data_IF_430705032770
#
_entry.id   IF_430705032770
#
_cell.length_a   1.000
_cell.length_b   1.000
_cell.length_c   1.000
_cell.angle_alpha   90.00
_cell.angle_beta   90.00
_cell.angle_gamma   90.00
#
_symmetry.space_group_name_H-M   'P 1'
#
loop_
_entity.id
_entity.type
_entity.pdbx_description
1 polymer ?
#
# COMPACT_ATOMS: atom_id res chain seq x y z
N UNK A 1 14.18 -30.26 -24.32
CA UNK A 1 13.13 -29.74 -23.11
C UNK A 1 13.82 -29.27 -22.25
N UNK A 2 14.62 -27.58 -21.99
CA UNK A 2 14.99 -26.85 -21.52
C UNK A 2 14.84 -27.29 -19.93
N UNK A 3 15.98 -27.96 -18.90
CA UNK A 3 16.28 -28.13 -18.01
C UNK A 3 16.56 -27.57 -16.92
N UNK A 4 16.87 -25.98 -17.91
CA UNK A 4 17.68 -24.69 -17.00
C UNK A 4 17.24 -23.79 -17.55
N UNK A 5 17.22 -22.46 -16.10
CA UNK A 5 16.91 -21.23 -16.84
C UNK A 5 17.34 -20.41 -17.96
N UNK A 6 18.87 -20.94 -18.03
CA UNK A 6 19.90 -20.28 -18.97
C UNK A 6 19.49 -20.72 -20.50
N UNK A 7 18.26 -21.76 -20.68
CA UNK A 7 17.85 -22.60 -22.03
C UNK A 7 16.59 -21.58 -22.35
N UNK A 8 16.02 -20.79 -21.50
CA UNK A 8 15.22 -19.95 -21.90
C UNK A 8 15.27 -18.41 -22.10
N UNK A 9 15.01 -18.06 -23.44
CA UNK A 9 15.13 -16.69 -23.80
C UNK A 9 15.05 -16.11 -22.83
N UNK A 10 16.05 -14.63 -23.26
CA UNK A 10 16.53 -13.96 -22.01
C UNK A 10 15.52 -13.24 -21.35
N UNK A 11 14.16 -12.91 -22.11
CA UNK A 11 13.39 -12.40 -21.08
C UNK A 11 12.73 -13.22 -20.23
N UNK A 12 12.57 -14.36 -20.84
CA UNK A 12 11.36 -15.16 -19.63
C UNK A 12 12.31 -15.69 -18.57
N UNK A 13 13.87 -15.75 -18.71
CA UNK A 13 14.76 -16.33 -17.79
C UNK A 13 14.82 -15.33 -16.84
N UNK A 14 15.31 -13.76 -17.37
CA UNK A 14 15.20 -12.59 -16.44
C UNK A 14 13.71 -13.32 -15.48
N UNK A 15 12.52 -13.10 -16.11
CA UNK A 15 11.23 -12.87 -15.73
C UNK A 15 11.03 -14.20 -14.29
N UNK A 16 11.62 -15.72 -14.54
CA UNK A 16 11.78 -16.47 -13.70
C UNK A 16 12.52 -16.01 -12.47
N UNK A 17 13.67 -15.67 -12.93
CA UNK A 17 14.53 -15.24 -11.87
C UNK A 17 14.05 -14.10 -11.03
N UNK A 18 13.62 -13.00 -11.29
CA UNK A 18 12.86 -11.86 -11.04
C UNK A 18 11.59 -12.41 -9.61
N UNK A 19 10.63 -13.59 -10.33
CA UNK A 19 9.61 -14.01 -9.05
C UNK A 19 10.19 -14.85 -8.28
N UNK A 20 11.21 -15.18 -8.67
CA UNK A 20 11.41 -16.25 -7.58
C UNK A 20 12.64 -15.13 -6.73
N UNK A 21 13.12 -14.29 -6.72
CA UNK A 21 13.85 -13.04 -5.86
C UNK A 21 12.43 -12.76 -5.01
N UNK A 22 11.33 -12.26 -5.88
CA UNK A 22 10.38 -11.78 -4.95
C UNK A 22 9.46 -12.06 -3.97
N UNK A 23 9.42 -13.42 -4.30
CA UNK A 23 9.11 -14.36 -3.69
C UNK A 23 10.00 -15.08 -2.61
N UNK A 24 10.88 -14.60 -2.27
CA UNK A 24 12.35 -14.89 -1.61
C UNK A 24 12.52 -13.48 -0.02
N UNK A 25 11.98 -12.69 -0.93
CA UNK A 25 11.97 -11.11 0.08
C UNK A 25 10.87 -10.96 0.71
N UNK A 26 9.65 -11.88 0.27
CA UNK A 26 8.41 -11.54 1.13
C UNK A 26 8.47 -12.68 1.94
N UNK A 27 9.05 -14.14 2.02
CA UNK A 27 9.50 -14.94 3.07
C UNK A 27 10.69 -14.23 4.28
N UNK A 28 11.52 -13.49 3.73
CA UNK A 28 12.46 -12.81 4.95
C UNK A 28 11.98 -11.68 5.10
N UNK A 29 10.98 -11.18 4.80
CA UNK A 29 9.81 -10.10 5.66
C UNK A 29 8.47 -10.69 6.03
N UNK A 30 7.92 -11.51 6.87
CA UNK A 30 6.89 -11.82 7.73
C UNK A 30 6.04 -12.20 6.11
N UNK A 31 6.07 -12.69 5.47
CA UNK A 31 5.25 -12.69 4.35
C UNK A 31 3.96 -11.84 3.81
N UNK A 32 4.61 -10.68 4.33
CA UNK A 32 3.95 -8.87 3.62
C UNK A 32 5.12 -7.97 3.88
N UNK A 33 4.53 -7.71 2.35
CA UNK A 33 5.96 -6.55 2.00
C UNK A 33 5.35 -5.57 0.95
N UNK A 34 5.19 -4.12 1.53
CA UNK A 34 4.79 -2.83 0.16
C UNK A 34 5.57 -3.24 -1.48
N UNK A 35 4.93 -3.10 -2.13
CA UNK A 35 5.02 -3.03 -3.21
C UNK A 35 6.58 -2.59 -4.04
N UNK A 36 6.57 -1.19 -3.12
CA UNK A 36 7.74 -0.33 -3.54
C UNK A 36 8.97 -1.11 -2.65
N UNK A 37 9.02 -1.57 -1.40
CA UNK A 37 9.94 -2.46 -0.76
C UNK A 37 10.42 -3.60 -1.52
N UNK A 38 9.15 -4.16 -2.03
CA UNK A 38 9.65 -5.50 -3.02
C UNK A 38 10.66 -5.21 -3.94
N UNK A 39 10.16 -4.30 -4.84
CA UNK A 39 11.02 -3.90 -5.62
C UNK A 39 12.26 -3.37 -5.44
N UNK A 40 12.67 -2.34 -4.58
CA UNK A 40 13.44 -2.44 -4.04
C UNK A 40 14.76 -3.54 -3.47
N UNK A 41 14.44 -4.35 -2.94
CA UNK A 41 15.13 -5.47 -2.48
C UNK A 41 15.33 -6.31 -3.43
N UNK A 42 13.96 -6.50 -4.32
CA UNK A 42 14.72 -7.18 -5.52
C UNK A 42 15.73 -6.70 -6.23
N UNK A 43 15.72 -5.41 -6.98
CA UNK A 43 16.80 -4.82 -6.94
C UNK A 43 18.72 -4.97 -6.77
N UNK A 44 18.07 -4.76 -5.15
CA UNK A 44 19.52 -4.74 -4.43
C UNK A 44 20.30 -6.60 -4.10
N UNK A 45 18.98 -7.59 -4.35
CA UNK A 45 19.69 -8.84 -4.18
C UNK A 45 20.34 -9.51 -5.82
N UNK A 46 19.46 -8.74 -6.69
CA UNK A 46 19.62 -9.45 -8.02
C UNK A 46 21.10 -8.35 -8.96
N UNK A 47 21.48 -8.82 -9.50
CA UNK A 47 22.93 -8.15 -10.55
C UNK A 47 22.23 -7.99 -11.88
N UNK A 48 21.12 -7.31 -11.99
CA UNK A 48 20.80 -6.55 -13.11
C UNK A 48 21.51 -5.97 -14.40
N UNK A 49 21.65 -6.43 -15.21
CA UNK A 49 22.53 -5.92 -16.75
C UNK A 49 21.72 -4.60 -16.92
N UNK A 50 22.66 -4.15 -17.90
CA UNK A 50 22.28 -3.05 -18.42
C UNK A 50 21.14 -3.11 -19.47
N UNK A 51 21.05 -4.34 -19.80
CA UNK A 51 19.32 -4.38 -20.78
C UNK A 51 18.42 -4.71 -20.13
N UNK A 52 18.26 -5.18 -18.94
CA UNK A 52 17.20 -5.41 -17.52
C UNK A 52 17.20 -3.79 -17.10
N UNK A 53 17.93 -3.09 -17.14
CA UNK A 53 17.74 -1.53 -16.71
C UNK A 53 17.92 -0.56 -18.11
N UNK A 54 17.54 -0.65 -18.62
CA UNK A 54 17.00 -0.13 -20.07
C UNK A 54 15.55 0.41 -19.91
N UNK A 55 15.39 1.50 -19.82
CA UNK A 55 13.80 2.19 -19.38
C UNK A 55 13.04 2.47 -20.95
N UNK A 56 12.30 1.87 -21.13
CA UNK A 56 11.02 1.93 -22.37
C UNK A 56 10.76 3.17 -22.41
N UNK A 57 10.95 3.95 -23.93
CA UNK A 57 10.64 4.96 -24.15
C UNK A 57 9.13 5.55 -23.78
N UNK A 58 8.26 4.91 -24.31
CA UNK A 58 6.89 5.06 -24.40
C UNK A 58 6.18 4.69 -22.97
N UNK A 59 6.29 3.57 -22.07
CA UNK A 59 6.03 3.48 -20.81
C UNK A 59 6.40 3.98 -19.60
N UNK A 60 8.27 4.63 -19.90
CA UNK A 60 9.03 4.98 -18.68
C UNK A 60 9.26 3.80 -18.10
N UNK A 61 9.09 3.06 -18.01
CA UNK A 61 9.25 1.65 -16.92
C UNK A 61 10.70 1.30 -17.40
N UNK A 62 11.67 0.56 -16.61
CA UNK A 62 12.20 -0.42 -16.13
C UNK A 62 12.14 -1.21 -16.68
N UNK A 63 12.99 -1.57 -17.59
CA UNK A 63 12.60 -3.22 -18.22
C UNK A 63 12.06 -4.15 -17.46
N UNK A 64 13.28 -4.30 -16.09
CA UNK A 64 13.23 -5.50 -15.45
C UNK A 64 11.91 -5.39 -14.69
N UNK A 65 11.14 -4.41 -14.11
CA UNK A 65 10.59 -3.62 -13.54
C UNK A 65 9.34 -4.01 -13.88
N UNK A 66 8.90 -3.87 -15.76
CA UNK A 66 7.67 -4.36 -15.98
C UNK A 66 7.78 -6.00 -16.34
N UNK A 67 8.94 -6.32 -16.60
CA UNK A 67 9.08 -7.84 -16.79
C UNK A 67 8.22 -8.54 -15.22
N UNK A 68 9.25 -8.30 -13.99
CA UNK A 68 8.35 -8.53 -12.83
C UNK A 68 7.12 -8.29 -12.60
N UNK A 69 6.47 -7.03 -12.76
CA UNK A 69 5.51 -6.72 -12.84
C UNK A 69 4.54 -7.82 -13.61
N UNK A 70 4.45 -7.93 -15.01
CA UNK A 70 4.06 -9.06 -15.78
C UNK A 70 3.90 -10.33 -15.37
N UNK A 71 5.38 -10.86 -14.75
CA UNK A 71 5.25 -12.40 -14.23
C UNK A 71 4.78 -12.22 -12.90
N UNK A 72 4.54 -11.28 -11.68
CA UNK A 72 3.85 -11.49 -11.03
C UNK A 72 2.49 -11.42 -10.94
N UNK A 73 1.54 -10.92 -12.09
CA UNK A 73 0.21 -11.27 -12.14
C UNK A 73 0.04 -13.03 -12.79
N UNK A 74 1.13 -13.85 -13.11
CA UNK A 74 0.84 -15.41 -12.99
C UNK A 74 1.07 -15.82 -11.27
N UNK A 75 1.58 -15.21 -10.70
CA UNK A 75 1.77 -15.49 -9.20
C UNK A 75 0.24 -15.44 -8.49
N UNK A 76 -0.08 -13.89 -9.15
CA UNK A 76 -1.55 -14.01 -8.22
C UNK A 76 -2.60 -15.18 -8.85
N UNK A 77 -2.59 -15.22 -10.24
CA UNK A 77 -3.60 -16.09 -10.57
C UNK A 77 -3.14 -17.34 -10.50
N UNK A 78 -2.22 -18.10 -10.26
CA UNK A 78 -1.48 -19.50 -9.44
C UNK A 78 -1.82 -19.35 -8.40
N UNK A 79 -2.30 -18.27 -7.67
CA UNK A 79 -2.84 -18.25 -5.87
C UNK A 79 -1.64 -18.06 -5.03
N UNK A 80 -0.44 -17.98 -5.39
CA UNK A 80 1.13 -18.20 -4.57
C UNK A 80 1.29 -16.70 -4.02
N UNK A 81 0.90 -15.26 -4.63
CA UNK A 81 0.68 -14.13 -4.04
C UNK A 81 -1.11 -13.38 -3.99
N UNK A 82 -1.19 -12.90 -2.72
CA UNK A 82 -2.20 -11.70 -2.91
C UNK A 82 -2.09 -10.64 -3.09
N UNK A 83 -2.03 -9.38 -3.71
CA UNK A 83 -1.70 -7.95 -3.98
C UNK A 83 -3.08 -7.03 -3.59
N UNK A 84 -3.12 -6.33 -2.59
CA UNK A 84 -4.08 -4.95 -2.02
C UNK A 84 -3.60 -4.35 -1.72
N UNK A 85 -4.02 -3.34 -2.42
CA UNK A 85 -3.65 -2.09 -1.73
C UNK A 85 -1.96 -1.37 -1.54
N UNK A 86 -1.49 -1.95 -2.50
CA UNK A 86 0.09 -1.79 -2.86
C UNK A 86 0.86 -2.59 -1.71
N UNK A 87 0.36 -3.71 -1.34
CA UNK A 87 1.16 -4.81 -0.29
C UNK A 87 0.93 -5.83 -1.44
N UNK A 88 1.92 -6.65 -0.95
CA UNK A 88 1.85 -7.74 -1.57
C UNK A 88 2.19 -9.01 -0.57
N UNK A 89 1.29 -9.96 -0.43
CA UNK A 89 0.67 -10.99 0.52
C UNK A 89 1.46 -11.94 0.33
N UNK A 90 2.00 -13.21 0.82
CA UNK A 90 2.87 -14.25 0.51
C UNK A 90 1.21 -15.04 0.71
N UNK A 91 1.03 -16.11 -0.07
CA UNK A 91 -0.16 -17.81 0.55
C UNK A 91 0.98 -18.28 1.15
N UNK A 92 0.05 -19.64 1.91
CA UNK A 92 0.89 -20.67 2.10
C UNK A 92 1.41 -21.51 0.70
N UNK A 93 0.68 -21.68 -0.36
CA UNK A 93 1.15 -21.96 -1.47
C UNK A 93 2.46 -21.73 -2.40
N UNK A 94 2.03 -20.12 -2.52
CA UNK A 94 3.08 -19.30 -2.29
C UNK A 94 4.49 -19.52 -1.44
N UNK A 95 4.49 -19.52 -0.74
CA UNK A 95 5.75 -19.86 0.53
C UNK A 95 6.40 -21.38 0.36
N UNK A 96 5.32 -22.12 -0.25
CA UNK A 96 5.56 -23.90 -0.66
C UNK A 96 7.14 -23.58 -2.01
N UNK A 97 5.73 -22.75 -2.84
CA UNK A 97 6.58 -22.13 -4.32
C UNK A 97 8.00 -21.67 -4.40
N UNK A 98 8.07 -20.91 -3.60
CA UNK A 98 9.11 -19.91 -3.17
C UNK A 98 10.37 -21.00 -2.98
N UNK A 99 10.32 -21.97 -2.37
CA UNK A 99 11.28 -23.35 -2.15
C UNK A 99 11.88 -23.70 -3.58
N UNK A 100 11.28 -23.68 -4.20
CA UNK A 100 11.65 -24.34 -5.45
C UNK A 100 12.38 -23.43 -6.61
N UNK A 101 13.26 -24.45 -7.09
CA UNK A 101 14.27 -23.61 -8.21
C UNK A 101 13.92 -22.35 -8.80
N UNK A 102 14.68 -21.46 -9.43
CA UNK A 102 13.72 -20.38 -10.32
C UNK A 102 12.93 -21.19 -11.43
N UNK A 103 13.96 -22.36 -12.19
CA UNK A 103 12.72 -22.60 -13.43
C UNK A 103 11.84 -23.81 -13.10
N UNK A 104 11.55 -24.71 -11.63
CA UNK A 104 10.71 -25.22 -11.41
C UNK A 104 9.38 -24.17 -10.59
N UNK A 105 9.88 -23.17 -10.04
CA UNK A 105 8.66 -22.36 -9.90
C UNK A 105 8.23 -21.77 -11.43
N UNK A 106 8.79 -20.93 -12.30
CA UNK A 106 8.35 -20.66 -12.95
C UNK A 106 7.37 -21.84 -14.17
N UNK A 107 7.63 -22.86 -13.82
CA UNK A 107 7.20 -24.03 -14.43
C UNK A 107 5.80 -23.81 -13.71
N UNK A 108 5.92 -23.74 -12.54
CA UNK A 108 4.58 -24.20 -11.51
C UNK A 108 3.65 -22.98 -11.59
N UNK A 109 4.35 -21.62 -11.91
CA UNK A 109 3.27 -20.90 -12.14
C UNK A 109 2.99 -20.62 -13.76
N UNK A 110 3.22 -21.07 -14.29
CA UNK A 110 2.72 -21.60 -15.66
C UNK A 110 1.75 -22.51 -15.55
N UNK A 111 1.83 -23.58 -15.06
CA UNK A 111 1.27 -24.35 -14.80
C UNK A 111 -0.43 -23.85 -14.05
N UNK A 112 -0.54 -23.53 -12.88
CA UNK A 112 -0.90 -22.54 -12.36
C UNK A 112 -1.94 -21.55 -12.70
N UNK A 113 -0.85 -20.54 -13.56
CA UNK A 113 -1.80 -19.78 -14.42
C UNK A 113 -2.86 -20.75 -15.38
N UNK A 114 -2.45 -21.51 -15.93
CA UNK A 114 -3.03 -22.58 -17.01
C UNK A 114 -4.39 -23.16 -16.65
N UNK A 115 -4.06 -23.25 -15.72
CA UNK A 115 -5.37 -24.17 -14.75
C UNK A 115 -6.48 -22.87 -14.74
N UNK A 116 -5.90 -21.97 -14.11
CA UNK A 116 -6.82 -20.65 -13.70
C UNK A 116 -7.34 -20.18 -15.57
N UNK A 117 -6.94 -20.21 -16.54
CA UNK A 117 -7.47 -19.63 -17.54
C UNK A 117 -8.51 -20.61 -18.42
N UNK A 118 -7.82 -22.37 -17.87
CA UNK A 118 -8.94 -23.33 -18.14
C UNK A 118 -10.32 -23.47 -17.37
N UNK A 119 -10.38 -23.14 -16.37
CA UNK A 119 -11.62 -22.67 -15.30
C UNK A 119 -12.13 -21.69 -15.55
N UNK A 120 -11.91 -20.82 -16.65
CA UNK A 120 -12.25 -19.01 -16.81
C UNK A 120 -13.04 -19.54 -17.66
N UNK A 121 -11.82 -20.23 -19.30
CA UNK A 121 -12.63 -20.11 -20.27
C UNK A 121 -13.93 -21.32 -20.19
N UNK A 122 -13.84 -22.15 -19.44
CA UNK A 122 -15.01 -23.25 -19.20
C UNK A 122 -16.48 -22.61 -18.47
N UNK A 123 -16.10 -21.12 -17.77
CA UNK A 123 -17.40 -20.14 -17.37
C UNK A 123 -17.40 -19.69 -18.76
N UNK A 124 -17.28 -19.44 -19.41
CA UNK A 124 -18.19 -18.94 -20.90
C UNK A 124 -17.03 -17.45 -21.61
N UNK A 125 -16.13 -16.82 -20.86
CA UNK A 125 -15.19 -15.54 -21.33
C UNK A 125 -13.94 -15.48 -21.64
N UNK A 126 -13.89 -16.14 -23.08
CA UNK A 126 -12.95 -16.43 -23.98
C UNK A 126 -11.77 -14.83 -23.89
N UNK A 127 -11.01 -14.75 -23.48
CA UNK A 127 -9.97 -13.58 -23.60
C UNK A 127 -8.88 -14.25 -24.25
N UNK A 128 -8.37 -13.86 -25.87
CA UNK A 128 -7.51 -14.74 -26.88
C UNK A 128 -5.99 -13.63 -26.41
N UNK A 129 -5.17 -13.85 -25.47
CA UNK A 129 -4.07 -13.28 -24.96
C UNK A 129 -3.59 -14.10 -25.25
N UNK A 130 -3.09 -15.07 -26.17
CA UNK A 130 -1.63 -15.60 -26.73
C UNK A 130 -0.25 -14.19 -26.86
N UNK A 131 -0.33 -13.44 -25.31
CA UNK A 131 0.81 -12.41 -25.36
C UNK A 131 2.29 -13.40 -25.19
N UNK A 132 2.77 -13.49 -26.84
CA UNK A 132 3.92 -13.16 -26.52
C UNK A 132 4.41 -12.03 -26.07
N UNK A 133 5.95 -11.96 -25.94
CA UNK A 133 6.41 -10.62 -24.86
C UNK A 133 6.96 -9.80 -25.77
N UNK A 134 5.54 -8.64 -26.51
CA UNK A 134 5.54 -7.62 -27.19
C UNK A 134 6.46 -6.81 -26.17
N UNK A 135 6.99 -6.27 -26.18
CA UNK A 135 7.85 -5.41 -25.62
C UNK A 135 6.99 -3.32 -25.46
N UNK A 136 6.23 -3.51 -26.22
CA UNK A 136 5.72 -2.35 -27.30
C UNK A 136 3.99 -2.57 -26.75
N UNK A 137 3.38 -3.04 -26.23
CA UNK A 137 2.00 -3.32 -25.81
C UNK A 137 1.83 -3.20 -24.13
N UNK A 138 1.46 -2.05 -24.07
CA UNK A 138 1.24 -1.51 -22.80
C UNK A 138 -0.15 -2.75 -22.30
N UNK A 139 0.21 -3.83 -21.58
CA UNK A 139 -1.14 -4.43 -20.81
C UNK A 139 -2.14 -3.54 -19.81
N UNK A 140 -3.69 -3.29 -20.51
CA UNK A 140 -4.29 -2.82 -19.60
C UNK A 140 -3.78 -2.30 -18.20
N UNK A 141 -4.11 -3.78 -17.57
CA UNK A 141 -3.30 -4.13 -15.64
C UNK A 141 -2.35 -3.45 -15.52
N UNK A 142 -1.09 -3.47 -16.11
CA UNK A 142 -0.50 -2.83 -16.02
C UNK A 142 -0.44 -1.05 -15.96
N UNK A 143 -1.06 -0.68 -17.17
CA UNK A 143 -1.25 0.89 -16.90
C UNK A 143 -2.38 0.99 -15.91
N UNK A 144 -3.31 0.58 -15.25
CA UNK A 144 -4.27 0.81 -13.83
C UNK A 144 -3.27 1.06 -12.65
N UNK A 145 -2.38 -0.07 -12.54
CA UNK A 145 -1.60 -0.33 -11.68
C UNK A 145 -0.32 1.00 -11.58
N UNK A 146 0.23 1.35 -12.26
CA UNK A 146 1.20 2.10 -12.53
C UNK A 146 0.10 3.56 -12.33
N UNK A 147 -0.73 3.93 -12.93
CA UNK A 147 -1.46 5.07 -12.53
C UNK A 147 -1.52 5.36 -10.93
N UNK A 148 -2.18 3.92 -10.33
CA UNK A 148 -2.53 3.78 -8.76
C UNK A 148 -1.20 4.22 -8.28
N UNK A 149 0.10 3.60 -8.56
CA UNK A 149 0.92 3.73 -7.57
C UNK A 149 1.89 5.31 -7.56
N UNK A 150 1.71 5.58 -8.65
CA UNK A 150 1.85 7.48 -9.51
C UNK A 150 1.23 8.18 -8.56
N UNK A 151 0.07 8.34 -8.34
CA UNK A 151 -1.16 8.45 -7.36
C UNK A 151 -1.13 8.74 -6.17
N UNK A 152 -0.51 7.09 -5.99
CA UNK A 152 -0.34 6.87 -4.33
C UNK A 152 1.07 8.41 -3.87
N UNK A 153 1.90 7.78 -4.54
CA UNK A 153 3.23 8.43 -4.08
C UNK A 153 2.90 10.00 -4.53
N UNK A 154 2.64 11.03 -4.96
CA UNK A 154 2.34 11.97 -5.71
C UNK A 154 1.82 12.59 -4.05
N UNK A 155 0.55 11.83 -3.73
CA UNK A 155 -0.11 12.29 -2.51
C UNK A 155 0.70 12.06 -1.44
N UNK A 156 1.65 10.71 -1.12
CA UNK A 156 2.51 10.89 -0.10
C UNK A 156 3.92 12.08 0.51
N UNK A 157 4.27 12.34 -1.24
CA UNK A 157 5.27 13.22 -1.28
C UNK A 157 4.77 15.10 -0.79
N UNK A 158 3.03 15.28 -1.51
CA UNK A 158 2.29 15.85 -0.94
C UNK A 158 2.38 16.33 0.46
N UNK A 159 1.91 15.25 0.98
CA UNK A 159 1.89 15.52 2.69
C UNK A 159 3.27 15.61 3.50
N UNK A 160 4.53 15.37 3.07
CA UNK A 160 5.69 14.70 3.21
C UNK A 160 6.39 16.13 3.40
N UNK A 161 5.47 16.94 2.05
CA UNK A 161 6.18 18.60 2.39
C UNK A 161 5.54 19.37 3.37
N UNK A 162 4.14 18.88 3.80
CA UNK A 162 4.03 20.03 4.98
C UNK A 162 4.54 19.93 6.37
N UNK A 163 4.35 20.79 6.91
CA UNK A 163 4.51 20.91 8.29
C UNK A 163 3.46 20.25 9.13
N UNK A 164 4.26 19.78 10.01
CA UNK A 164 3.55 19.39 11.46
C UNK A 164 1.94 19.73 11.52
N UNK A 165 1.78 21.59 11.87
CA UNK A 165 0.39 22.03 11.83
C UNK A 165 -0.11 21.87 10.47
N UNK A 166 -0.08 21.92 9.78
CA UNK A 166 -0.43 22.10 7.92
C UNK A 166 -0.94 20.57 8.39
N UNK A 167 -0.65 19.42 9.08
CA UNK A 167 -0.65 18.40 8.43
C UNK A 167 -1.95 18.13 9.31
N UNK A 168 -1.59 18.41 10.54
CA UNK A 168 -2.96 18.39 11.60
C UNK A 168 -4.02 19.15 10.88
N UNK A 169 -4.11 20.39 10.69
CA UNK A 169 -5.19 21.08 9.86
C UNK A 169 -5.74 19.65 9.04
N UNK A 170 -4.90 19.14 7.78
CA UNK A 170 -5.27 17.77 7.58
C UNK A 170 -6.32 17.08 8.03
N UNK A 171 -5.82 16.57 9.06
CA UNK A 171 -6.30 15.12 10.06
C UNK A 171 -7.73 16.02 10.67
N UNK A 172 -7.63 17.58 10.69
CA UNK A 172 -9.26 17.81 11.54
C UNK A 172 -9.96 18.30 10.15
N UNK A 173 -9.62 18.21 8.94
CA UNK A 173 -10.63 18.39 7.88
C UNK A 173 -11.27 17.07 7.40
N UNK A 174 -10.37 15.66 7.86
CA UNK A 174 -10.68 14.66 7.62
C UNK A 174 -12.01 13.93 8.27
N UNK A 175 -11.59 14.58 9.81
CA UNK A 175 -12.78 13.97 10.67
C UNK A 175 -13.47 15.27 10.17
N UNK A 176 -13.75 16.34 9.83
CA UNK A 176 -14.74 17.17 9.43
C UNK A 176 -15.60 16.18 8.24
N UNK A 177 -15.11 15.81 7.40
CA UNK A 177 -15.56 15.27 5.72
C UNK A 177 -16.32 13.94 6.53
N UNK A 178 -15.76 12.89 7.44
CA UNK A 178 -16.29 11.99 8.25
C UNK A 178 -17.51 12.42 9.37
N UNK A 179 -17.73 13.95 9.08
CA UNK A 179 -19.13 14.42 10.04
C UNK A 179 -18.85 14.70 10.88
N UNK A 180 -17.51 14.89 11.68
CA UNK A 180 -17.17 14.73 13.35
C UNK A 180 -17.62 16.74 13.21
N UNK A 181 -17.75 17.41 14.35
CA UNK A 181 -17.38 18.69 14.67
C UNK A 181 -15.72 18.68 15.23
N UNK A 182 -15.07 19.44 14.66
CA UNK A 182 -13.76 19.87 15.54
C UNK A 182 -13.61 21.35 15.71
N UNK A 183 -14.80 21.47 17.09
CA UNK A 183 -14.50 22.65 17.72
C UNK A 183 -13.07 23.35 18.26
N UNK A 184 -12.05 22.11 18.52
CA UNK A 184 -11.05 22.64 18.75
C UNK A 184 -9.54 22.01 18.00
N UNK A 185 -8.78 22.95 17.70
CA UNK A 185 -7.61 22.44 17.24
C UNK A 185 -6.74 23.41 17.54
N UNK A 186 -5.42 22.54 18.21
CA UNK A 186 -4.73 23.20 18.96
C UNK A 186 -3.53 24.63 18.54
N UNK A 187 -3.37 25.26 18.73
CA UNK A 187 -2.49 26.99 18.10
C UNK A 187 -1.12 26.29 18.26
N UNK A 188 -0.69 27.08 17.41
CA UNK A 188 0.88 26.99 17.34
C UNK A 188 1.84 27.01 19.05
N UNK A 189 2.21 26.15 19.64
CA UNK A 189 2.82 26.22 20.67
C UNK A 189 3.13 24.56 21.61
N UNK A 190 3.40 24.56 22.51
CA UNK A 190 3.40 23.58 23.58
C UNK A 190 2.17 22.79 24.00
N UNK A 191 1.27 22.07 23.43
CA UNK A 191 0.15 21.27 23.89
C UNK A 191 0.43 20.04 24.59
N UNK A 192 -0.68 20.25 25.69
CA UNK A 192 -1.06 19.49 26.72
C UNK A 192 -1.26 17.83 26.06
N UNK A 193 -0.87 17.08 25.36
CA UNK A 193 -0.96 16.26 24.71
C UNK A 193 -2.08 15.87 24.14
N UNK A 194 -3.07 16.62 22.98
CA UNK A 194 -4.18 16.85 22.44
C UNK A 194 -4.51 18.23 21.11
N UNK A 195 -3.99 17.53 19.93
CA UNK A 195 -3.89 18.25 18.98
C UNK A 195 -5.35 18.91 18.62
N UNK A 196 -6.38 17.88 18.43
CA UNK A 196 -7.65 18.06 17.95
C UNK A 196 -8.44 17.27 19.09
N UNK A 197 -9.54 17.92 18.82
CA UNK A 197 -10.72 17.28 19.74
C UNK A 197 -12.06 17.29 18.54
N UNK A 198 -12.48 15.95 18.73
CA UNK A 198 -14.08 15.89 17.49
C UNK A 198 -15.34 15.01 18.97
N UNK A 199 -15.99 15.32 18.15
CA UNK A 199 -17.55 15.41 18.04
C UNK A 199 -18.50 15.01 17.38
N UNK A 200 -19.69 14.64 17.84
CA UNK A 200 -20.77 14.01 17.29
C UNK A 200 -21.81 15.17 16.97
N UNK A 201 -21.36 15.42 17.56
CA UNK A 201 -22.29 16.93 17.98
C UNK A 201 -21.75 18.51 18.39
N UNK A 202 -22.24 19.16 17.83
CA UNK A 202 -21.43 20.72 18.36
C UNK A 202 -21.19 20.78 19.59
N UNK A 203 -22.22 20.24 20.84
CA UNK A 203 -21.52 20.09 22.31
C UNK A 203 -20.92 19.66 22.80
N UNK A 204 -20.87 18.33 21.92
CA UNK A 204 -19.98 16.76 22.69
C UNK A 204 -21.04 17.00 23.86
N UNK A 205 -21.88 16.48 23.70
CA UNK A 205 -22.55 15.82 25.02
C UNK A 205 -22.92 14.06 24.51
N UNK A 206 -22.67 13.80 22.91
CA UNK A 206 -22.83 12.24 22.61
C UNK A 206 -21.54 11.75 22.70
N UNK A 207 -21.38 10.58 23.24
CA UNK A 207 -20.06 9.61 23.00
C UNK A 207 -19.88 8.98 21.78
N UNK A 208 -18.79 8.89 21.00
CA UNK A 208 -17.45 9.13 21.64
C UNK A 208 -17.20 10.46 21.73
N UNK A 209 -16.20 11.06 22.58
CA UNK A 209 -15.58 12.17 22.51
C UNK A 209 -14.08 12.23 22.12
N UNK A 210 -13.62 12.22 20.87
CA UNK A 210 -12.71 12.00 20.26
C UNK A 210 -11.31 12.73 20.30
N UNK A 211 -10.10 12.74 21.08
CA UNK A 211 -8.53 13.71 21.31
C UNK A 211 -8.19 12.55 20.33
N UNK A 212 -7.90 13.56 19.54
CA UNK A 212 -6.36 13.24 18.70
C UNK A 212 -5.00 13.82 18.91
N UNK A 213 -3.72 13.12 18.78
CA UNK A 213 -2.76 13.32 18.81
C UNK A 213 -2.11 13.04 17.44
N UNK A 214 -1.36 13.73 17.00
CA UNK A 214 -0.91 14.30 15.10
C UNK A 214 0.89 14.41 15.88
N UNK A 215 0.99 12.75 14.81
CA UNK A 215 2.90 13.62 14.96
C UNK A 215 3.73 13.18 12.82
N UNK A 216 3.90 14.55 12.37
CA UNK A 216 4.21 14.24 11.61
C UNK A 216 6.00 14.33 11.26
N UNK A 217 6.64 13.73 11.66
CA UNK A 217 7.99 13.59 11.30
C UNK A 217 8.36 11.95 10.44
N UNK A 218 9.39 11.78 10.41
CA UNK A 218 10.12 10.55 9.95
C UNK A 218 10.28 9.63 10.49
N UNK A 219 10.90 10.20 12.07
CA UNK A 219 10.53 8.64 12.89
C UNK A 219 9.35 8.21 13.60
N UNK A 220 9.42 6.69 13.64
CA UNK A 220 8.14 5.85 14.45
C UNK A 220 8.12 6.57 15.86
N UNK A 221 6.18 6.59 16.02
CA UNK A 221 5.68 6.58 17.33
C UNK A 221 6.34 5.83 18.89
N UNK A 222 6.75 6.20 19.56
CA UNK A 222 6.90 5.30 20.93
C UNK A 222 5.94 4.82 21.51
N UNK A 223 6.36 3.55 22.49
CA UNK A 223 5.46 3.60 23.62
C UNK A 223 4.89 4.62 24.36
N UNK A 224 5.64 5.08 24.13
CA UNK A 224 5.75 6.35 25.86
C UNK A 224 4.58 7.57 25.17
N UNK A 225 4.59 7.68 23.68
CA UNK A 225 3.58 9.10 23.42
C UNK A 225 2.18 8.41 23.83
N UNK A 226 1.91 6.67 22.64
CA UNK A 226 0.82 6.22 23.47
C UNK A 226 0.35 6.16 24.74
N UNK A 227 1.34 5.76 25.52
CA UNK A 227 0.77 5.67 26.80
C UNK A 227 0.42 7.47 27.11
N UNK A 228 1.17 8.54 26.46
CA UNK A 228 1.09 10.11 26.91
C UNK A 228 -0.82 10.31 26.70
N UNK A 229 -1.12 9.80 25.43
CA UNK A 229 -2.25 9.51 25.18
C UNK A 229 -3.39 9.54 26.19
N UNK A 230 -2.94 8.21 26.39
CA UNK A 230 -3.90 7.44 26.81
C UNK A 230 -4.34 8.11 28.20
N UNK A 231 -3.54 8.55 29.21
CA UNK A 231 -3.27 9.19 30.46
C UNK A 231 -4.14 10.25 30.17
N UNK A 232 -4.77 11.14 29.17
CA UNK A 232 -5.49 12.27 29.27
C UNK A 232 -6.78 11.08 28.67
N UNK A 233 -6.77 9.86 28.20
CA UNK A 233 -8.25 9.68 28.18
C UNK A 233 -8.98 9.29 29.09
N UNK A 234 -9.07 10.19 30.05
CA UNK A 234 -9.76 10.00 31.58
C UNK A 234 -11.20 10.05 31.57
N UNK A 235 -11.93 10.51 30.80
CA UNK A 235 -13.24 10.50 30.83
C UNK A 235 -14.26 8.93 30.33
N UNK A 236 -15.12 8.41 30.80
CA UNK A 236 -16.04 7.41 30.26
C UNK A 236 -16.86 7.99 28.39
N UNK A 237 -16.11 7.18 27.77
CA UNK A 237 -16.79 7.60 26.29
C UNK A 237 -15.94 8.70 25.89
N UNK A 238 -14.33 8.94 26.45
CA UNK A 238 -13.17 9.11 25.80
C UNK A 238 -12.67 8.09 24.40
N UNK A 239 -12.32 8.22 23.41
CA UNK A 239 -11.82 7.89 22.79
C UNK A 239 -10.48 8.50 22.08
N UNK A 240 -9.22 7.71 22.08
CA UNK A 240 -8.20 8.53 21.21
C UNK A 240 -7.68 7.74 20.28
N UNK A 241 -7.32 8.77 19.22
CA UNK A 241 -6.98 8.64 17.59
C UNK A 241 -4.94 9.32 17.69
N UNK A 242 -4.82 8.11 17.33
CA UNK A 242 -2.76 8.62 16.99
C UNK A 242 -3.13 8.69 15.43
N UNK A 243 -2.30 9.41 14.98
CA UNK A 243 -2.05 9.61 13.44
C UNK A 243 -0.67 10.22 13.36
N UNK A 244 0.47 9.27 12.81
CA UNK A 244 1.51 9.31 12.78
C UNK A 244 1.70 9.24 11.54
N UNK A 245 2.88 9.99 10.60
CA UNK A 245 3.29 9.95 9.54
C UNK A 245 4.31 9.13 9.16
N UNK A 246 5.17 8.83 10.57
CA UNK A 246 6.64 7.78 10.30
C UNK A 246 6.06 6.40 11.56
N UNK A 247 4.73 5.94 11.17
CA UNK A 247 4.09 4.25 11.55
C UNK A 247 4.54 4.51 13.15
N UNK A 248 4.58 3.47 13.32
CA UNK A 248 5.14 3.17 15.10
C UNK A 248 5.34 2.03 15.41
N UNK A 249 6.69 1.43 16.56
CA UNK A 249 7.08 0.76 16.92
C UNK A 249 5.80 -0.30 17.27
N UNK A 250 6.51 -1.45 16.92
CA UNK A 250 5.93 -3.17 17.45
C UNK A 250 5.12 -2.87 18.79
N UNK A 251 5.86 -2.13 19.88
CA UNK A 251 5.67 -1.92 21.20
C UNK A 251 4.62 -1.33 21.37
N UNK A 252 4.38 0.36 20.44
CA UNK A 252 3.63 1.14 20.82
C UNK A 252 2.04 0.29 19.95
N UNK A 253 2.06 -0.71 19.06
CA UNK A 253 0.85 -0.97 18.08
C UNK A 253 0.60 -2.03 19.60
N UNK A 254 1.60 -2.93 19.65
CA UNK A 254 0.43 -3.82 21.15
C UNK A 254 0.22 -3.26 21.75
N UNK A 255 0.53 -2.18 22.79
CA UNK A 255 0.27 -1.38 23.50
C UNK A 255 -1.08 -0.69 23.20
N UNK A 256 -1.59 0.30 22.21
CA UNK A 256 -2.58 0.41 21.47
C UNK A 256 -3.82 -0.84 21.43
N UNK A 257 -3.34 -1.89 21.06
CA UNK A 257 -4.42 -2.84 21.28
C UNK A 257 -4.78 -3.80 22.52
N UNK A 258 -3.59 -4.02 23.34
CA UNK A 258 -3.84 -4.47 24.24
C UNK A 258 -4.82 -4.07 25.59
N UNK A 259 -4.89 -2.94 25.24
CA UNK A 259 -5.44 -2.20 26.56
C UNK A 259 -6.97 -1.78 26.70
N UNK A 260 -7.84 -1.48 27.37
CA UNK A 260 -9.30 -1.16 27.78
C UNK A 260 -9.40 -0.10 27.16
N UNK A 261 -8.43 0.87 27.41
CA UNK A 261 -8.53 2.51 26.83
C UNK A 261 -8.55 2.26 25.39
N UNK A 262 -9.96 2.54 24.53
CA UNK A 262 -9.38 2.52 23.11
C UNK A 262 -8.79 3.78 22.26
N UNK A 263 -7.63 3.35 21.60
CA UNK A 263 -6.49 4.22 21.10
C UNK A 263 -6.91 3.55 19.52
N UNK A 264 -7.36 4.35 18.38
CA UNK A 264 -6.82 3.60 16.91
C UNK A 264 -5.71 4.24 16.64
N UNK A 265 -5.02 3.76 16.12
CA UNK A 265 -3.85 3.91 15.61
C UNK A 265 -4.00 4.26 14.43
N UNK A 266 -3.55 5.13 13.23
CA UNK A 266 -3.81 5.72 11.99
C UNK A 266 -2.20 6.27 11.11
N UNK A 267 -1.90 5.35 10.42
CA UNK A 267 -0.80 6.12 9.93
C UNK A 267 -0.45 6.42 8.34
N UNK A 268 0.36 6.82 7.83
CA UNK A 268 0.23 7.54 6.23
C UNK A 268 -0.81 7.17 5.17
N UNK A 269 -0.59 5.70 5.13
CA UNK A 269 -1.27 5.04 4.16
C UNK A 269 -2.73 4.93 4.60
N UNK A 270 -3.02 4.85 5.99
CA UNK A 270 -4.21 4.81 6.33
C UNK A 270 -5.30 6.16 6.59
N UNK A 271 -4.49 7.27 6.49
CA UNK A 271 -4.95 8.58 6.41
C UNK A 271 -5.14 8.89 4.66
N UNK A 272 -4.10 8.23 3.83
CA UNK A 272 -4.49 8.61 2.58
C UNK A 272 -6.12 7.91 2.25
N UNK A 273 -6.10 6.43 2.71
CA UNK A 273 -7.14 6.01 2.37
C UNK A 273 -8.27 6.51 2.60
N UNK A 274 -8.64 6.84 3.83
CA UNK A 274 -9.88 7.47 4.46
C UNK A 274 -9.39 8.87 3.60
N UNK A 275 -8.41 9.99 3.79
CA UNK A 275 -9.04 11.29 2.78
C UNK A 275 -9.58 10.87 1.69
N UNK A 276 -9.07 9.65 0.60
CA UNK A 276 -9.43 9.44 -0.56
C UNK A 276 -11.08 9.26 -0.27
N UNK A 277 -11.32 8.23 0.50
CA UNK A 277 -12.51 7.72 0.48
C UNK A 277 -13.86 8.65 1.06
N UNK A 278 -13.73 9.99 2.00
CA UNK A 278 -14.17 10.55 2.33
C UNK A 278 -13.70 11.91 1.52
N UNK A 279 -13.26 12.03 0.46
CA UNK A 279 -12.64 13.16 -0.26
C UNK A 279 -14.28 13.72 -0.74
N UNK A 280 -15.24 13.17 -1.44
CA UNK A 280 -16.36 13.69 -2.00
C UNK A 280 -17.54 14.57 -1.01
N UNK A 281 -17.04 14.16 0.21
CA UNK A 281 -18.25 14.67 1.64
C UNK A 281 -17.27 16.12 1.81
N UNK A 282 -15.82 16.06 1.88
CA UNK A 282 -15.41 17.13 2.12
C UNK A 282 -16.12 18.66 1.26
N UNK A 283 -15.86 19.90 2.15
CA UNK A 283 -15.98 21.20 2.16
C UNK A 283 -15.05 21.26 0.87
N UNK A 284 -15.41 22.44 0.42
CA UNK A 284 -14.14 22.85 -0.56
C UNK A 284 -12.72 24.02 -0.54
N UNK A 285 -13.20 24.16 1.00
CA UNK A 285 -12.05 24.52 1.37
C UNK A 285 -10.89 23.58 2.02
N UNK A 286 -11.75 22.91 2.72
CA UNK A 286 -10.94 21.40 3.40
C UNK A 286 -10.18 20.59 1.99
N UNK A 287 -11.17 20.48 0.80
CA UNK A 287 -10.49 20.12 -0.19
C UNK A 287 -9.44 20.56 -0.93
N UNK A 288 -9.26 22.65 -0.11
CA UNK A 288 -7.79 23.13 -0.85
C UNK A 288 -6.83 22.75 -0.12
N UNK A 289 -6.90 22.10 0.93
CA UNK A 289 -5.64 21.47 1.78
C UNK A 289 -4.66 20.51 1.06
N UNK A 290 -5.37 19.28 1.02
CA UNK A 290 -5.01 18.02 -0.39
C UNK A 290 -5.94 17.99 -1.31
N UNK A 291 -5.49 19.10 -2.53
CA UNK A 291 -6.59 18.86 -3.61
C UNK A 291 -6.20 17.29 -4.16
N UNK A 292 -7.25 16.88 -4.59
CA UNK A 292 -7.42 15.66 -5.52
C UNK A 292 -7.87 15.27 -6.42
N UNK A 293 -8.01 15.11 -7.90
CA UNK A 293 -8.51 15.02 -9.22
C UNK A 293 -8.55 13.25 -9.56
N UNK A 294 -9.81 13.21 -9.56
CA UNK A 294 -10.11 11.19 -10.70
C UNK A 294 -9.69 11.54 -12.04
N UNK A 295 -8.94 10.60 -12.20
CA UNK A 295 -9.00 9.52 -13.26
C UNK A 295 -9.70 7.99 -13.36
N UNK A 296 -10.64 8.09 -14.50
CA UNK A 296 -10.80 7.10 -14.77
C UNK A 296 -10.18 6.48 -16.29
N UNK A 297 -10.18 5.21 -15.70
CA UNK A 297 -9.40 4.27 -16.78
C UNK A 297 -10.59 2.92 -17.04
N UNK A 298 -10.25 2.33 -18.21
CA UNK A 298 -11.07 1.26 -18.47
C UNK A 298 -10.62 0.18 -17.92
N UNK A 299 -11.57 -0.50 -16.45
CA UNK A 299 -11.15 -1.40 -15.88
C UNK A 299 -10.47 -2.86 -17.30
N UNK A 300 -9.52 -3.70 -17.09
CA UNK A 300 -8.97 -4.66 -17.87
C UNK A 300 -10.03 -5.50 -17.42
N UNK A 301 -10.57 -6.49 -18.59
CA UNK A 301 -11.86 -7.49 -19.04
C UNK A 301 -11.09 -8.43 -18.02
N UNK A 302 -11.81 -9.13 -17.16
CA UNK A 302 -11.29 -9.92 -15.75
C UNK A 302 -10.64 -11.50 -16.23
#
# INVERSE_FOLDING_TARGET
MAKSVADLPKSKALGARLIHAALSVLCENDRELKSRQVLAEVENQMDLDDWAKERYQKSGYIRWQSILHFYSIGCVKAGFIVKKKGVWYLTDEGYIAAQLSEFALYTTVKEGYSKWKAERDQSGTADDSDEEESGDSIDPAITVDRVQHLAADGIKEFIAAKNAYEFQDLVAALLRGMGYYTPFVAPRGKDGGVDILAYRDPFGIESPRIKVQVKHRQDSASVQEIRQLMGILQKDGDVGIFVSTGGYTSDAKSTATGSHIHVQLIDLDGFINLWTDFYPKLTDEDKSLLPLTSVYLVAPTD
#
